data_IF_462505842175
#
_entry.id   IF_462505842175
#
_cell.length_a   1.000
_cell.length_b   1.000
_cell.length_c   1.000
_cell.angle_alpha   90.00
_cell.angle_beta   90.00
_cell.angle_gamma   90.00
#
_symmetry.space_group_name_H-M   'P 1'
#
loop_
_entity.id
_entity.type
_entity.pdbx_description
1 polymer ?
#
# COMPACT_ATOMS: atom_id res chain seq x y z
N UNK A 1 -13.31 -12.92 12.88
CA UNK A 1 -12.95 -11.24 13.62
C UNK A 1 -11.99 -10.97 12.56
N UNK A 2 -12.28 -9.55 12.93
CA UNK A 2 -12.45 -7.90 11.62
C UNK A 2 -11.85 -7.02 12.41
N UNK A 3 -10.66 -6.49 12.04
CA UNK A 3 -10.73 -5.27 12.39
C UNK A 3 -11.04 -4.20 11.89
N UNK A 4 -11.35 -3.27 12.39
CA UNK A 4 -12.05 -1.82 11.91
C UNK A 4 -10.96 -0.76 11.76
N UNK A 5 -10.59 -0.01 10.67
CA UNK A 5 -9.48 0.82 10.96
C UNK A 5 -10.52 2.77 10.14
N UNK A 6 -9.95 3.73 11.01
CA UNK A 6 -10.13 4.81 10.24
C UNK A 6 -8.53 5.84 10.58
N UNK A 7 -8.56 6.71 10.02
CA UNK A 7 -7.71 7.53 10.04
C UNK A 7 -7.45 8.77 11.00
N UNK A 8 -6.90 8.80 12.22
CA UNK A 8 -6.63 9.76 12.77
C UNK A 8 -5.75 11.04 12.96
N UNK A 9 -5.02 11.30 11.83
CA UNK A 9 -4.43 11.75 11.40
C UNK A 9 -4.19 11.65 10.17
N UNK A 10 -3.89 12.52 8.81
CA UNK A 10 -3.90 12.32 7.06
C UNK A 10 -2.54 13.31 7.10
N UNK A 11 -1.54 14.21 7.74
CA UNK A 11 -0.56 15.19 7.91
C UNK A 11 -0.96 16.80 7.67
N UNK A 12 -2.09 16.92 8.01
CA UNK A 12 -2.61 18.29 8.26
C UNK A 12 -2.51 18.97 8.93
N UNK A 13 -1.91 17.98 10.70
CA UNK A 13 -1.78 18.93 11.81
C UNK A 13 -2.39 19.70 12.58
N UNK A 14 -4.00 18.84 12.73
CA UNK A 14 -4.92 19.03 13.41
C UNK A 14 -5.08 17.80 13.90
N UNK A 15 -5.01 16.85 14.60
CA UNK A 15 -5.42 15.89 15.62
C UNK A 15 -6.70 15.63 15.70
N UNK A 16 -7.59 15.99 14.37
CA UNK A 16 -8.87 16.01 14.04
C UNK A 16 -8.99 15.68 12.42
N UNK A 17 -9.32 14.80 12.13
CA UNK A 17 -9.69 14.31 10.70
C UNK A 17 -11.35 14.53 10.84
N UNK A 18 -11.73 15.05 9.44
CA UNK A 18 -13.33 15.12 9.13
C UNK A 18 -13.90 13.90 8.77
N UNK A 19 -15.13 13.87 9.08
CA UNK A 19 -15.72 12.60 8.46
C UNK A 19 -15.59 12.15 7.12
N UNK A 20 -15.28 13.51 6.30
CA UNK A 20 -15.58 13.34 4.29
C UNK A 20 -13.95 13.22 4.38
N UNK A 21 -12.80 13.36 5.07
CA UNK A 21 -11.32 13.54 4.81
C UNK A 21 -11.03 11.64 5.29
N UNK A 22 -11.70 11.45 6.50
CA UNK A 22 -11.52 10.17 6.79
C UNK A 22 -12.05 8.96 5.70
N UNK A 23 -13.64 9.07 5.20
CA UNK A 23 -13.46 8.65 3.99
C UNK A 23 -13.06 8.59 2.92
N UNK A 24 -12.64 9.62 2.64
CA UNK A 24 -12.21 10.13 1.14
C UNK A 24 -10.91 9.04 1.08
N UNK A 25 -10.00 9.05 2.08
CA UNK A 25 -8.29 8.00 2.71
C UNK A 25 -8.81 7.00 2.73
N UNK A 26 -10.03 6.43 3.20
CA UNK A 26 -9.96 4.73 2.74
C UNK A 26 -10.86 4.42 1.71
N UNK A 27 -11.45 5.31 1.21
CA UNK A 27 -11.69 5.18 -0.72
C UNK A 27 -10.70 4.94 -0.86
N UNK A 28 -9.29 5.81 -0.96
CA UNK A 28 -8.42 5.74 -1.41
C UNK A 28 -7.23 4.42 -1.20
N UNK A 29 -7.44 3.78 0.18
CA UNK A 29 -7.05 2.96 1.01
C UNK A 29 -7.07 1.40 -0.05
N UNK A 30 -8.68 1.53 0.13
CA UNK A 30 -9.32 0.34 -0.59
C UNK A 30 -9.17 0.28 -2.11
N UNK A 31 -8.91 1.56 -3.18
CA UNK A 31 -8.47 0.74 -4.53
C UNK A 31 -6.96 0.96 -4.26
N UNK A 32 -6.26 1.49 -3.48
CA UNK A 32 -4.72 1.22 -3.96
C UNK A 32 -4.43 -1.10 -3.17
N UNK A 33 -5.49 -1.15 -2.27
CA UNK A 33 -5.63 -2.85 -2.04
C UNK A 33 -6.04 -3.35 -3.55
N UNK A 34 -7.15 -3.19 -4.29
CA UNK A 34 -7.28 -3.37 -5.85
C UNK A 34 -6.66 -3.57 -6.48
N UNK A 35 -5.83 -2.26 -6.47
CA UNK A 35 -4.69 -2.24 -7.85
C UNK A 35 -3.59 -2.70 -7.20
N UNK A 36 -3.16 -2.83 -6.62
CA UNK A 36 -2.10 -3.65 -6.20
C UNK A 36 -2.38 -5.71 -6.18
N UNK A 37 -3.78 -6.01 -5.74
CA UNK A 37 -4.37 -7.23 -5.94
C UNK A 37 -4.35 -7.80 -7.41
N UNK A 38 -3.88 -6.61 -8.25
CA UNK A 38 -4.07 -6.63 -9.73
C UNK A 38 -2.42 -6.72 -10.18
N UNK A 39 -1.73 -5.73 -9.81
CA UNK A 39 -0.80 -6.03 -10.13
C UNK A 39 0.45 -7.52 -9.35
N UNK A 40 0.02 -7.46 -8.20
CA UNK A 40 0.27 -8.95 -7.64
C UNK A 40 -0.28 -10.32 -8.44
N UNK A 41 -1.22 -10.30 -9.37
CA UNK A 41 -2.02 -11.46 -9.68
C UNK A 41 -0.79 -11.33 -11.28
N UNK A 42 -0.61 -10.09 -11.77
CA UNK A 42 -0.18 -10.04 -12.81
C UNK A 42 1.48 -10.38 -12.94
N UNK A 43 2.07 -9.83 -11.39
CA UNK A 43 3.44 -10.37 -11.29
C UNK A 43 3.45 -12.13 -11.15
N UNK A 44 2.38 -12.96 -10.16
CA UNK A 44 2.48 -14.38 -10.22
C UNK A 44 2.31 -15.10 -11.95
N UNK A 45 1.75 -14.10 -12.80
CA UNK A 45 1.39 -15.00 -14.03
C UNK A 45 2.41 -14.44 -14.81
N UNK A 46 3.42 -13.55 -14.65
CA UNK A 46 4.69 -13.46 -15.37
C UNK A 46 5.79 -14.47 -14.32
N UNK A 47 6.14 -14.46 -12.90
CA UNK A 47 6.76 -15.65 -12.45
C UNK A 47 6.04 -16.96 -12.68
N UNK A 48 5.44 -17.11 -13.13
CA UNK A 48 5.18 -18.39 -13.85
C UNK A 48 5.66 -19.27 -15.17
N UNK A 49 5.26 -17.53 -16.03
CA UNK A 49 5.60 -17.64 -17.57
C UNK A 49 6.82 -17.89 -17.16
N UNK A 50 8.23 -17.27 -16.36
CA UNK A 50 9.46 -16.98 -16.79
C UNK A 50 10.13 -18.52 -15.86
N UNK A 51 9.27 -19.21 -15.11
CA UNK A 51 9.50 -20.38 -14.51
C UNK A 51 10.35 -19.75 -13.32
N UNK A 52 10.18 -18.40 -12.25
CA UNK A 52 10.82 -18.36 -11.40
C UNK A 52 9.87 -18.08 -10.48
N UNK A 53 10.85 -18.93 -9.23
CA UNK A 53 9.83 -19.37 -8.12
C UNK A 53 9.58 -18.01 -7.26
N UNK A 54 8.39 -17.97 -7.04
CA UNK A 54 8.29 -16.96 -5.57
C UNK A 54 7.55 -17.51 -4.55
N UNK A 55 7.95 -16.73 -3.34
CA UNK A 55 6.62 -17.39 -2.39
C UNK A 55 5.00 -16.63 -2.55
N UNK A 56 4.28 -17.93 -2.00
CA UNK A 56 2.67 -17.14 -1.96
C UNK A 56 2.44 -16.38 -1.17
N UNK A 57 2.11 -14.83 -1.87
CA UNK A 57 1.72 -13.90 -1.17
C UNK A 57 -0.16 -13.26 -1.42
N UNK A 58 -0.48 -12.69 -0.22
CA UNK A 58 -1.57 -12.08 -0.90
C UNK A 58 -2.03 -11.08 -0.35
N UNK A 59 -2.65 -10.26 -1.55
CA UNK A 59 -3.04 -8.68 -0.49
C UNK A 59 -4.01 -8.73 0.29
N UNK A 60 -4.26 -8.32 1.07
CA UNK A 60 -5.17 -8.71 2.20
C UNK A 60 -6.79 -7.97 1.69
N UNK A 61 -7.91 -9.33 2.04
CA UNK A 61 -9.05 -8.76 1.65
C UNK A 61 -9.47 -7.61 2.29
N UNK A 62 -10.71 -6.49 1.93
CA UNK A 62 -11.23 -5.70 2.81
C UNK A 62 -12.76 -5.54 2.53
N UNK A 63 -13.49 -4.58 3.72
CA UNK A 63 -15.02 -4.41 3.12
C UNK A 63 -14.61 -2.98 3.33
N UNK A 64 -15.01 -1.63 2.61
CA UNK A 64 -15.95 -0.72 3.57
C UNK A 64 -16.83 -0.67 3.83
N UNK A 65 -17.15 -0.44 5.43
CA UNK A 65 -18.20 -0.58 6.00
C UNK A 65 -18.84 0.94 6.61
N UNK A 66 -19.85 1.37 6.29
CA UNK A 66 -20.77 2.28 6.78
C UNK A 66 -21.29 2.02 8.45
N UNK A 67 -21.26 3.30 9.33
CA UNK A 67 -21.80 3.01 10.54
C UNK A 67 -23.03 4.16 10.36
N UNK A 68 -24.21 3.50 10.46
CA UNK A 68 -25.43 3.88 10.36
C UNK A 68 -25.92 4.63 11.83
N UNK A 69 -25.53 5.71 12.02
CA UNK A 69 -25.84 6.53 13.59
C UNK A 69 -27.42 6.96 13.35
N UNK A 70 -28.29 6.33 14.34
CA UNK A 70 -29.57 7.20 14.08
C UNK A 70 -29.68 8.57 14.02
N UNK A 71 -30.84 9.68 13.86
CA UNK A 71 -30.89 10.60 14.24
C UNK A 71 -31.10 11.07 15.89
N UNK A 72 -30.32 11.24 16.27
CA UNK A 72 -30.57 12.02 18.07
C UNK A 72 -29.94 10.57 18.71
N UNK A 73 -28.59 9.85 17.85
CA UNK A 73 -27.30 9.37 18.68
C UNK A 73 -25.91 9.81 18.57
N UNK A 74 -24.98 9.81 19.43
CA UNK A 74 -24.05 9.83 19.60
C UNK A 74 -23.12 8.49 18.65
N UNK A 75 -22.72 8.42 17.18
CA UNK A 75 -21.68 7.72 16.78
C UNK A 75 -21.32 6.95 17.85
N UNK A 76 -20.35 5.17 17.29
CA UNK A 76 -19.93 4.94 18.15
C UNK A 76 -19.00 5.54 18.68
N UNK A 77 -18.18 4.81 20.28
CA UNK A 77 -17.04 5.55 21.06
C UNK A 77 -15.89 5.39 19.79
N UNK A 78 -15.56 4.50 19.75
CA UNK A 78 -14.53 4.34 18.69
C UNK A 78 -14.31 5.39 17.07
N UNK A 79 -15.40 5.92 16.52
CA UNK A 79 -15.23 6.76 15.61
C UNK A 79 -14.31 8.02 16.24
N UNK A 80 -14.72 8.37 17.33
CA UNK A 80 -13.92 9.59 18.01
C UNK A 80 -14.80 10.69 17.78
N UNK A 81 -16.12 11.06 16.98
CA UNK A 81 -16.70 11.62 16.84
C UNK A 81 -17.96 11.80 17.98
N UNK A 82 -17.95 13.38 18.57
CA UNK A 82 -19.39 13.28 19.14
C UNK A 82 -20.57 14.90 18.16
N UNK A 83 -21.50 14.38 19.05
CA UNK A 83 -23.21 15.30 18.52
C UNK A 83 -22.65 16.56 17.85
N UNK A 84 -22.00 17.10 18.33
CA UNK A 84 -21.68 18.99 17.83
C UNK A 84 -20.60 19.42 16.70
N UNK A 85 -19.79 17.94 16.10
CA UNK A 85 -19.07 18.31 15.24
C UNK A 85 -20.05 17.25 13.97
N UNK A 86 -21.27 16.95 14.14
CA UNK A 86 -21.98 16.30 13.20
C UNK A 86 -23.40 17.50 12.44
N UNK A 87 -22.87 18.11 11.87
CA UNK A 87 -23.91 19.05 10.93
C UNK A 87 -24.43 18.06 9.65
N UNK A 88 -23.57 17.15 9.70
CA UNK A 88 -23.68 15.67 8.79
C UNK A 88 -24.59 15.04 8.95
N UNK A 89 -26.19 15.00 8.89
CA UNK A 89 -27.04 13.86 8.78
C UNK A 89 -27.30 13.12 7.85
N UNK A 90 -26.16 13.05 6.76
CA UNK A 90 -26.55 12.27 5.38
C UNK A 90 -25.26 11.92 4.67
N UNK A 91 -24.03 11.66 5.89
CA UNK A 91 -22.60 11.36 5.31
C UNK A 91 -22.40 10.12 6.92
N UNK A 92 -22.71 8.79 6.34
CA UNK A 92 -21.94 7.92 7.37
C UNK A 92 -20.40 7.47 7.80
N UNK A 93 -20.54 7.28 8.65
CA UNK A 93 -19.04 7.20 9.25
C UNK A 93 -18.55 6.00 8.40
N UNK A 94 -17.47 5.40 7.81
CA UNK A 94 -16.71 5.26 7.16
C UNK A 94 -15.65 4.41 7.80
N UNK A 95 -15.61 3.28 7.60
CA UNK A 95 -14.69 2.27 8.05
C UNK A 95 -13.96 1.20 7.22
N UNK A 96 -12.69 1.03 7.16
CA UNK A 96 -11.73 -0.11 6.13
C UNK A 96 -12.01 -1.78 7.02
N UNK A 97 -12.52 -2.53 7.18
CA UNK A 97 -12.91 -3.69 7.35
C UNK A 97 -11.95 -4.79 6.74
N UNK A 98 -11.17 -5.50 8.07
CA UNK A 98 -9.81 -6.38 7.49
C UNK A 98 -9.49 -7.44 8.28
N UNK A 99 -9.47 -8.88 7.80
CA UNK A 99 -9.67 -10.11 8.83
C UNK A 99 -8.61 -9.66 10.27
N UNK A 100 -8.94 -9.68 10.97
CA UNK A 100 -7.99 -9.35 12.34
C UNK A 100 -7.30 -10.83 12.00
N UNK A 101 -5.90 -10.28 12.55
CA UNK A 101 -4.65 -10.61 12.35
C UNK A 101 -3.74 -10.86 13.90
N UNK A 102 -3.53 -11.20 14.74
CA UNK A 102 -3.52 -12.05 16.01
C UNK A 102 -1.89 -12.16 16.19
N UNK A 103 -0.81 -11.74 14.56
CA UNK A 103 0.41 -12.24 15.10
C UNK A 103 0.99 -11.29 14.61
N UNK A 104 2.71 -11.13 15.23
CA UNK A 104 3.00 -10.28 14.60
C UNK A 104 3.42 -10.50 13.43
N UNK A 105 3.74 -9.17 12.78
CA UNK A 105 3.87 -8.91 11.21
C UNK A 105 5.35 -8.65 11.14
N UNK A 106 5.66 -9.02 9.76
CA UNK A 106 7.24 -8.32 9.52
C UNK A 106 7.09 -7.16 8.60
N UNK A 107 7.85 -6.23 8.90
CA UNK A 107 8.25 -5.42 7.86
C UNK A 107 9.21 -5.62 7.06
N UNK A 108 9.21 -5.08 5.34
CA UNK A 108 9.83 -4.67 4.36
C UNK A 108 10.35 -3.95 3.85
N UNK A 109 9.42 -3.19 3.89
CA UNK A 109 9.95 -1.90 3.64
C UNK A 109 8.99 -0.44 4.35
N UNK A 110 10.24 0.50 4.59
CA UNK A 110 9.55 1.51 5.30
C UNK A 110 8.66 2.79 4.26
N UNK A 111 8.08 4.05 4.67
CA UNK A 111 7.91 4.57 3.42
C UNK A 111 8.60 5.65 2.93
N UNK A 112 10.13 5.60 3.52
CA UNK A 112 10.85 6.23 2.62
C UNK A 112 12.20 5.68 2.36
N UNK A 113 11.84 4.22 2.86
CA UNK A 113 13.23 3.24 3.50
C UNK A 113 12.93 1.63 2.07
N UNK A 114 13.62 1.76 1.64
CA UNK A 114 13.98 0.10 0.67
C UNK A 114 14.73 -0.57 0.54
N UNK A 115 15.10 -1.32 1.70
CA UNK A 115 16.34 -2.46 1.78
C UNK A 115 16.44 -3.19 1.10
N UNK A 116 17.19 -3.92 0.89
CA UNK A 116 17.04 -5.06 0.19
C UNK A 116 16.94 -6.30 0.72
N UNK A 117 16.45 -7.72 0.85
CA UNK A 117 16.01 -8.68 1.58
C UNK A 117 16.43 -9.81 0.59
N UNK A 118 17.83 -9.81 -0.29
CA UNK A 118 18.05 -10.71 -0.81
C UNK A 118 17.83 -12.33 -0.29
N UNK A 119 18.39 -12.08 1.01
CA UNK A 119 18.52 -13.36 1.68
C UNK A 119 17.36 -14.27 2.30
N UNK A 120 16.12 -13.87 2.36
CA UNK A 120 14.94 -13.89 2.64
C UNK A 120 14.19 -14.32 1.33
N UNK A 121 13.14 -15.77 1.67
CA UNK A 121 12.73 -15.94 0.31
C UNK A 121 11.20 -15.16 0.49
N UNK A 122 10.68 -15.05 1.45
CA UNK A 122 9.56 -13.74 1.52
C UNK A 122 10.12 -12.68 1.04
N UNK A 123 10.62 -11.96 1.92
CA UNK A 123 11.64 -10.91 1.63
C UNK A 123 11.98 -10.66 0.20
N UNK A 124 12.72 -11.18 -0.47
CA UNK A 124 12.79 -11.35 -1.90
C UNK A 124 11.64 -11.41 -2.64
N UNK A 125 10.80 -12.10 -2.33
CA UNK A 125 9.50 -11.95 -3.37
C UNK A 125 8.61 -10.65 -3.00
N UNK A 126 8.65 -9.95 -2.15
CA UNK A 126 8.25 -8.43 -1.67
C UNK A 126 8.81 -7.65 -2.70
N UNK A 127 11.14 -7.65 -2.69
CA UNK A 127 11.01 -6.92 -3.22
C UNK A 127 11.00 -6.49 -4.69
N UNK A 128 11.03 -8.06 -5.20
CA UNK A 128 11.15 -8.31 -7.13
C UNK A 128 9.28 -7.75 -7.19
N UNK A 129 8.59 -8.24 -5.76
CA UNK A 129 6.54 -7.49 -6.31
C UNK A 129 7.16 -6.25 -6.29
N UNK A 130 7.66 -5.09 -5.47
CA UNK A 130 7.59 -3.48 -5.37
C UNK A 130 8.47 -3.22 -7.03
N UNK A 131 9.80 -3.73 -7.24
CA UNK A 131 10.16 -3.81 -8.32
C UNK A 131 9.66 -3.85 -9.40
N UNK A 132 8.62 -4.52 -9.76
CA UNK A 132 7.45 -5.37 -10.96
C UNK A 132 6.75 -3.99 -11.22
N UNK A 133 5.89 -3.53 -9.90
CA UNK A 133 4.57 -2.93 -9.98
C UNK A 133 5.90 -1.59 -10.46
N UNK A 134 6.22 -1.27 -9.89
CA UNK A 134 7.88 0.24 -10.50
C UNK A 134 7.41 -0.13 -11.95
N UNK A 135 8.46 -1.31 -12.80
CA UNK A 135 8.57 -1.52 -14.39
C UNK A 135 7.26 -1.63 -14.81
N UNK A 136 6.26 -1.95 -14.45
CA UNK A 136 4.82 -2.48 -14.95
C UNK A 136 3.93 -1.17 -15.18
N UNK A 137 3.75 -0.50 -14.12
CA UNK A 137 3.21 0.84 -14.35
C UNK A 137 4.56 2.13 -15.22
N UNK A 138 5.12 1.34 -15.55
CA UNK A 138 6.05 2.94 -16.84
C UNK A 138 6.75 3.78 -15.37
N UNK A 139 7.15 3.49 -14.36
CA UNK A 139 7.64 3.90 -13.07
C UNK A 139 6.92 4.75 -12.18
N UNK A 140 5.30 4.90 -12.90
CA UNK A 140 4.03 5.97 -12.10
C UNK A 140 4.01 5.58 -10.48
N UNK A 141 4.13 4.39 -10.42
CA UNK A 141 3.90 3.82 -9.04
C UNK A 141 5.00 2.63 -8.26
N UNK A 142 5.23 3.50 -7.28
CA UNK A 142 6.59 2.65 -6.35
C UNK A 142 5.68 2.48 -5.45
N UNK A 143 6.27 0.84 -5.09
CA UNK A 143 5.45 0.44 -3.49
C UNK A 143 6.45 0.90 -2.01
N UNK A 144 5.52 0.89 -1.21
CA UNK A 144 6.28 1.17 0.03
C UNK A 144 5.87 0.50 1.33
N UNK A 145 6.13 0.63 2.65
CA UNK A 145 5.66 0.63 4.06
C UNK A 145 5.13 -1.44 4.08
N UNK A 146 5.98 -1.65 2.52
CA UNK A 146 5.31 -3.51 3.32
C UNK A 146 5.28 -4.10 3.77
N UNK A 147 4.36 -4.50 4.49
CA UNK A 147 4.49 -5.62 5.38
C UNK A 147 3.21 -6.67 5.59
N UNK A 148 4.11 -7.61 6.31
CA UNK A 148 3.06 -9.20 5.73
C UNK A 148 3.08 -10.06 7.21
N UNK A 149 1.61 -10.38 7.41
CA UNK A 149 1.83 -11.65 8.74
C UNK A 149 1.82 -12.80 8.14
N UNK A 150 1.97 -13.58 8.73
CA UNK A 150 1.55 -15.39 8.46
C UNK A 150 0.18 -15.75 8.54
N UNK A 151 -0.90 -15.95 8.27
CA UNK A 151 -2.27 -16.24 8.05
C UNK A 151 -2.31 -17.43 7.23
N UNK A 152 -3.21 -18.35 7.97
CA UNK A 152 -4.24 -19.38 7.06
C UNK A 152 -4.94 -18.63 6.31
N UNK A 153 -5.07 -19.43 5.15
CA UNK A 153 -6.32 -19.19 3.82
C UNK A 153 -6.53 -20.19 2.90
N UNK A 154 -7.41 -21.28 3.67
CA UNK A 154 -8.45 -22.13 3.42
C UNK A 154 -6.77 -23.34 4.13
N UNK A 155 -6.38 -24.26 3.68
CA UNK A 155 -5.78 -25.25 3.89
C UNK A 155 -4.00 -24.81 4.23
N UNK A 156 -4.14 -24.15 3.49
CA UNK A 156 -2.44 -23.49 3.33
C UNK A 156 -2.37 -22.25 4.29
N UNK A 157 -0.70 -22.09 4.45
CA UNK A 157 -0.56 -20.75 4.99
C UNK A 157 -0.14 -19.84 3.46
N UNK A 158 -0.17 -18.61 3.83
CA UNK A 158 0.41 -17.51 3.33
C UNK A 158 0.48 -16.14 3.70
N UNK A 159 2.10 -15.78 3.36
CA UNK A 159 2.03 -14.66 3.98
C UNK A 159 0.90 -13.53 3.32
N UNK A 160 0.34 -12.48 4.02
CA UNK A 160 -0.25 -11.53 3.31
C UNK A 160 0.38 -9.87 3.98
N UNK A 161 -0.04 -9.64 3.08
CA UNK A 161 0.28 -7.98 2.89
C UNK A 161 -0.63 -7.12 2.83
N UNK A 162 -0.54 -6.12 3.91
CA UNK A 162 -1.66 -5.03 4.21
C UNK A 162 -0.94 -3.99 4.69
N UNK A 163 -1.53 -2.60 4.41
CA UNK A 163 -1.57 -1.31 5.30
C UNK A 163 0.03 -1.59 4.23
N UNK A 164 -0.48 -1.33 2.97
CA UNK A 164 0.68 -0.84 1.79
C UNK A 164 0.48 0.25 1.31
N UNK A 165 1.59 0.98 1.15
CA UNK A 165 1.49 2.68 1.19
C UNK A 165 2.06 2.37 -0.71
N UNK A 166 2.02 3.32 -1.07
CA UNK A 166 2.05 4.05 -2.85
C UNK A 166 2.65 5.75 -3.06
N UNK A 167 3.92 5.57 -3.75
CA UNK A 167 4.30 6.75 -4.09
C UNK A 167 3.88 6.79 -5.50
N UNK A 168 2.96 7.79 -5.98
CA UNK A 168 2.31 8.19 -7.46
C UNK A 168 3.46 9.69 -8.19
N UNK A 169 3.31 9.53 -9.39
CA UNK A 169 3.78 10.87 -9.79
C UNK A 169 2.79 12.07 -9.11
N UNK A 170 2.00 11.74 -9.76
CA UNK A 170 1.28 13.01 -9.20
C UNK A 170 0.39 13.12 -7.36
N UNK A 171 1.37 12.56 -6.40
CA UNK A 171 1.01 12.45 -5.30
C UNK A 171 -0.16 11.97 -4.42
N UNK A 172 -1.04 11.16 -5.11
CA UNK A 172 -2.70 11.44 -4.97
C UNK A 172 -3.23 10.25 -4.46
N UNK A 173 -2.14 9.10 -3.95
CA UNK A 173 -2.80 7.46 -4.01
C UNK A 173 -3.29 7.37 -2.27
N UNK A 174 -3.40 8.45 -1.52
CA UNK A 174 -3.65 8.72 -0.27
C UNK A 174 -2.60 9.22 0.83
N UNK A 175 -2.91 8.83 2.48
CA UNK A 175 -1.88 9.15 3.38
C UNK A 175 -0.78 8.37 2.81
N UNK A 176 0.73 9.11 3.18
CA UNK A 176 1.71 8.22 3.16
C UNK A 176 2.23 8.47 1.81
N UNK A 177 1.72 9.18 0.59
CA UNK A 177 2.42 9.24 -0.25
C UNK A 177 2.78 10.70 -0.88
N UNK A 178 4.35 10.24 -0.38
CA UNK A 178 5.33 10.92 -1.19
C UNK A 178 5.26 11.88 -2.24
N UNK A 179 4.93 11.53 -3.94
CA UNK A 179 5.02 12.01 -4.77
C UNK A 179 6.05 11.82 -5.28
N UNK A 180 6.81 12.37 -6.45
CA UNK A 180 7.88 12.33 -6.97
C UNK A 180 8.85 11.99 -6.65
N UNK A 181 9.12 12.36 -5.32
CA UNK A 181 10.14 12.27 -4.28
C UNK A 181 10.37 10.71 -3.28
N UNK A 182 9.30 10.27 -3.11
CA UNK A 182 9.01 8.86 -2.71
C UNK A 182 9.21 8.17 -3.80
N UNK A 183 9.24 8.34 -5.17
CA UNK A 183 9.59 7.67 -6.39
C UNK A 183 11.03 7.66 -6.25
N UNK A 184 11.34 8.63 -6.07
CA UNK A 184 12.74 8.40 -6.55
C UNK A 184 13.78 8.00 -5.63
N UNK A 185 13.24 8.29 -3.83
CA UNK A 185 13.99 7.59 -2.94
C UNK A 185 13.88 5.53 -3.15
N UNK A 186 12.91 5.61 -3.41
CA UNK A 186 12.27 4.27 -3.97
C UNK A 186 13.15 3.30 -5.13
N UNK A 187 13.83 4.45 -6.43
CA UNK A 187 14.75 3.97 -7.44
C UNK A 187 16.33 4.05 -7.10
N UNK A 188 16.28 5.24 -6.04
CA UNK A 188 17.95 5.34 -5.39
C UNK A 188 18.45 3.93 -4.56
N UNK A 189 17.59 3.28 -3.81
CA UNK A 189 17.42 2.64 -2.87
C UNK A 189 17.25 1.33 -3.09
N UNK A 190 16.46 0.63 -3.71
CA UNK A 190 16.23 -0.25 -4.11
C UNK A 190 17.27 -1.18 -4.95
N UNK A 191 17.75 -2.08 -4.23
CA UNK A 191 18.77 -3.07 -4.62
C UNK A 191 17.89 -4.34 -5.93
N UNK A 192 18.36 -4.51 -6.79
CA UNK A 192 17.69 -5.91 -7.35
C UNK A 192 17.91 -7.04 -6.83
N UNK A 193 17.35 -7.84 -6.41
CA UNK A 193 17.53 -9.19 -6.05
C UNK A 193 17.75 -10.27 -7.38
N UNK A 194 17.84 -11.23 -6.74
CA UNK A 194 18.39 -12.61 -7.81
C UNK A 194 16.62 -12.49 -9.10
N UNK A 195 15.52 -12.48 -8.00
CA UNK A 195 14.17 -12.70 -8.65
C UNK A 195 14.10 -11.46 -9.60
N UNK A 196 14.53 -10.34 -9.08
CA UNK A 196 14.09 -9.31 -10.52
C UNK A 196 15.16 -9.52 -11.56
N UNK A 197 15.86 -9.90 -11.58
CA UNK A 197 17.28 -10.32 -12.30
C UNK A 197 16.17 -11.89 -13.28
N UNK A 198 16.03 -12.44 -12.74
CA UNK A 198 15.05 -13.62 -13.22
C UNK A 198 14.19 -13.28 -14.03
N UNK A 199 13.28 -11.93 -13.19
CA UNK A 199 11.82 -11.86 -14.37
C UNK A 199 12.20 -10.47 -15.60
N UNK A 200 13.40 -10.02 -16.05
CA UNK A 200 14.02 -9.16 -16.81
C UNK A 200 13.03 -7.98 -16.27
N UNK A 201 13.17 -7.72 -14.76
CA UNK A 201 12.63 -6.34 -14.87
C UNK A 201 13.00 -5.01 -15.35
N UNK A 202 14.60 -5.20 -15.53
CA UNK A 202 15.19 -3.90 -15.83
C UNK A 202 15.93 -3.25 -14.63
N UNK A 203 17.30 -2.40 -14.84
CA UNK A 203 17.54 -1.50 -14.00
C UNK A 203 16.59 -0.43 -13.65
N UNK A 204 15.98 0.29 -12.30
CA UNK A 204 15.50 1.14 -11.87
C UNK A 204 16.49 2.50 -12.39
N UNK A 205 17.54 2.32 -12.36
CA UNK A 205 18.41 3.80 -12.69
C UNK A 205 18.17 3.90 -14.56
N UNK A 206 17.64 4.84 -14.99
CA UNK A 206 18.13 5.26 -16.53
C UNK A 206 19.43 5.22 -16.73
N UNK A 207 20.59 4.68 -16.85
CA UNK A 207 21.96 5.21 -17.45
C UNK A 207 22.08 6.25 -17.93
N UNK A 208 20.94 7.09 -19.16
CA UNK A 208 20.89 8.02 -19.57
C UNK A 208 20.20 9.28 -19.50
N UNK A 209 19.48 9.30 -18.16
CA UNK A 209 19.16 10.19 -17.24
C UNK A 209 20.15 11.08 -16.82
N UNK A 210 21.37 11.54 -17.17
CA UNK A 210 22.86 12.07 -16.83
C UNK A 210 23.05 13.46 -18.23
N UNK A 211 22.04 13.16 -18.73
CA UNK A 211 21.97 14.18 -20.45
C UNK A 211 21.13 15.24 -21.07
N UNK A 212 20.06 15.84 -20.46
CA UNK A 212 19.30 16.48 -20.31
C UNK A 212 19.34 17.81 -19.30
N UNK A 213 20.20 18.26 -18.53
CA UNK A 213 20.16 19.55 -18.01
C UNK A 213 20.92 20.24 -19.62
N UNK A 214 20.68 20.76 -20.99
CA UNK A 214 21.23 21.41 -21.47
C UNK A 214 20.50 22.41 -21.39
N UNK A 215 21.37 23.62 -20.73
CA UNK A 215 21.52 24.89 -20.79
C UNK A 215 20.00 25.66 -21.89
N UNK A 216 19.31 26.45 -21.10
CA UNK A 216 18.43 27.63 -21.10
C UNK A 216 18.59 28.88 -20.59
N UNK A 217 19.03 29.13 -21.25
CA UNK A 217 19.85 31.00 -21.17
C UNK A 217 19.25 32.42 -19.38
#
# INVERSE_FOLDING_TARGET
LYAFKRFKDVGLGKDTVSVDQNRAELILEAQRLVQLGWFYSEFERRARSGNVQIETLRVTEYLLAFELTPREKDPSVASGYKDVDIDIVDVPMTWLMEPFRPRESVKWSGTNQHPSHANSAVGSTVNAFAHFVYATSFGMIGVADIQTSHARVGDTGANVMFDLTTHTTDGNSGVGDHGPDGLKTFREEHQCVLRCNKLNLGDLVDPNATGLDSDDD
#
